data_IF_910795984922
#
_entry.id   IF_910795984922
#
_cell.length_a   1.000
_cell.length_b   1.000
_cell.length_c   1.000
_cell.angle_alpha   90.00
_cell.angle_beta   90.00
_cell.angle_gamma   90.00
#
_symmetry.space_group_name_H-M   'P 1'
#
loop_
_entity.id
_entity.type
_entity.pdbx_description
1 polymer ?
#
# COMPACT_ATOMS: atom_id res chain seq x y z
N UNK A 1 13.36 21.93 -12.80
CA UNK A 1 13.19 20.08 -12.40
C UNK A 1 11.79 20.57 -11.87
N UNK A 2 10.85 19.61 -12.94
CA UNK A 2 9.59 19.86 -12.57
C UNK A 2 9.13 18.63 -11.44
N UNK A 3 9.22 18.67 -10.26
CA UNK A 3 9.35 18.01 -9.22
C UNK A 3 7.63 17.14 -9.60
N UNK A 4 7.26 16.35 -9.80
CA UNK A 4 6.24 15.28 -10.48
C UNK A 4 5.39 16.02 -9.04
N UNK A 5 4.38 16.70 -8.57
CA UNK A 5 3.37 16.47 -7.47
C UNK A 5 2.48 15.00 -7.84
N UNK A 6 2.49 14.51 -6.73
CA UNK A 6 2.01 13.13 -6.63
C UNK A 6 0.37 13.20 -6.17
N UNK A 7 -0.33 14.25 -6.82
CA UNK A 7 -1.57 13.64 -6.53
C UNK A 7 -2.65 11.92 -6.57
N UNK A 8 -3.43 12.12 -4.85
CA UNK A 8 -3.81 11.18 -4.40
C UNK A 8 -5.40 10.95 -4.20
N UNK A 9 -5.65 10.36 -4.72
CA UNK A 9 -7.41 10.23 -4.54
C UNK A 9 -7.84 10.28 -2.84
N UNK A 10 -7.64 9.08 -1.93
CA UNK A 10 -7.67 8.87 -0.95
C UNK A 10 -5.80 8.44 -0.39
N UNK A 11 -5.59 9.31 1.01
CA UNK A 11 -4.59 8.94 1.96
C UNK A 11 -5.02 8.69 3.18
N UNK A 12 -4.32 7.57 3.56
CA UNK A 12 -4.33 6.95 4.94
C UNK A 12 -3.77 7.57 5.82
N UNK A 13 -3.17 6.94 6.78
CA UNK A 13 -2.54 7.47 8.56
C UNK A 13 -0.84 6.54 7.86
N UNK A 14 0.14 7.62 8.30
CA UNK A 14 1.42 7.00 8.25
C UNK A 14 0.85 6.15 9.87
N UNK A 15 1.58 4.06 9.05
CA UNK A 15 1.70 3.63 10.26
C UNK A 15 3.35 2.79 9.79
N UNK A 16 4.08 2.47 11.48
CA UNK A 16 5.43 2.10 11.11
C UNK A 16 5.99 2.70 9.26
N UNK A 17 6.53 4.04 9.45
CA UNK A 17 6.99 4.33 8.35
C UNK A 17 6.30 4.38 6.84
N UNK A 18 5.03 3.57 6.91
CA UNK A 18 4.74 3.95 4.99
C UNK A 18 2.79 4.58 5.52
N UNK A 19 2.90 4.94 4.46
CA UNK A 19 1.11 5.39 4.86
C UNK A 19 0.38 4.98 3.16
N UNK A 20 -0.63 4.03 3.27
CA UNK A 20 -1.40 4.06 2.33
C UNK A 20 -1.70 4.82 1.58
N UNK A 21 -1.90 4.94 0.35
CA UNK A 21 -2.49 5.58 -0.72
C UNK A 21 -3.00 5.24 -1.71
N UNK A 22 -4.10 5.95 -2.62
CA UNK A 22 -4.79 5.33 -3.56
C UNK A 22 -5.15 6.32 -4.82
N UNK A 23 -3.90 5.99 -5.81
CA UNK A 23 -4.04 6.70 -7.26
C UNK A 23 -4.73 5.51 -8.08
N UNK A 24 -5.55 5.95 -9.37
CA UNK A 24 -6.51 5.72 -10.19
C UNK A 24 -7.44 4.08 -9.49
N UNK A 25 -7.96 4.34 -8.45
CA UNK A 25 -9.02 2.97 -7.68
C UNK A 25 -7.64 2.09 -7.57
N UNK A 26 -6.46 2.03 -7.30
CA UNK A 26 -5.76 1.15 -6.78
C UNK A 26 -4.61 1.58 -5.74
N UNK A 27 -4.30 0.78 -4.73
CA UNK A 27 -3.52 1.33 -3.71
C UNK A 27 -2.17 0.62 -3.52
N UNK A 28 -1.36 1.60 -3.03
CA UNK A 28 -0.27 1.39 -2.96
C UNK A 28 0.38 2.26 -1.30
N UNK A 29 1.38 2.43 -1.58
CA UNK A 29 2.05 2.83 -0.13
C UNK A 29 3.34 3.57 -0.22
N UNK A 30 3.92 4.80 0.17
CA UNK A 30 4.40 5.42 0.11
C UNK A 30 5.02 5.91 1.50
N UNK A 31 5.90 6.49 1.31
CA UNK A 31 7.04 6.23 2.69
C UNK A 31 6.98 8.14 2.97
N UNK A 32 7.77 8.59 3.93
CA UNK A 32 7.76 9.95 4.22
C UNK A 32 8.14 10.94 3.48
N UNK A 33 9.07 10.40 2.30
CA UNK A 33 9.52 10.94 1.26
C UNK A 33 8.76 11.07 -0.40
N UNK A 34 7.79 10.50 0.21
CA UNK A 34 6.66 10.34 -1.25
C UNK A 34 7.13 9.53 -1.69
N UNK A 35 8.65 8.95 -1.73
CA UNK A 35 8.90 7.31 -2.48
C UNK A 35 7.74 6.47 -2.15
N UNK A 36 7.18 5.71 -3.24
CA UNK A 36 6.27 4.69 -3.61
C UNK A 36 7.32 3.51 -3.38
N UNK A 37 6.78 2.77 -2.43
CA UNK A 37 7.19 1.72 -1.12
C UNK A 37 6.94 0.38 -1.95
N UNK A 38 5.09 0.54 -1.68
CA UNK A 38 4.56 -0.70 -2.32
C UNK A 38 3.57 0.01 -3.63
N UNK A 39 4.09 -0.81 -4.54
CA UNK A 39 2.89 -0.26 -6.30
C UNK A 39 1.49 -0.15 -5.92
N UNK A 40 1.13 1.03 -6.72
CA UNK A 40 -0.34 0.78 -6.92
C UNK A 40 -1.49 -0.15 -7.30
N UNK A 41 -1.13 -1.56 -7.15
CA UNK A 41 -1.56 -2.72 -7.75
C UNK A 41 -2.74 -3.60 -6.95
N UNK A 42 -3.35 -2.75 -5.54
CA UNK A 42 -4.09 -3.47 -4.71
C UNK A 42 -5.29 -3.11 -5.20
N UNK A 43 -6.34 -4.05 -4.53
CA UNK A 43 -8.24 -3.37 -4.27
C UNK A 43 -8.15 -2.70 -2.90
N UNK A 44 -7.89 -3.26 -2.04
CA UNK A 44 -7.24 -3.15 -0.43
C UNK A 44 -6.06 -2.86 -0.12
N UNK A 45 -5.53 -2.01 0.47
CA UNK A 45 -3.99 -1.93 1.63
C UNK A 45 -4.52 -1.51 2.76
N UNK A 46 -4.33 -2.02 4.16
CA UNK A 46 -4.54 -1.30 4.72
C UNK A 46 -3.64 -0.81 5.79
N UNK A 47 -3.72 -0.57 6.70
CA UNK A 47 -2.44 0.01 7.49
C UNK A 47 -1.48 -1.22 8.04
N UNK A 48 -0.04 -0.80 8.67
CA UNK A 48 0.86 -1.68 8.70
C UNK A 48 0.37 -1.99 10.43
N UNK A 49 0.52 -2.91 10.68
CA UNK A 49 1.14 -2.98 12.38
C UNK A 49 1.39 -4.48 12.60
N UNK A 50 2.59 -4.49 13.91
CA UNK A 50 3.18 -5.81 13.61
C UNK A 50 4.31 -6.54 12.45
N UNK A 51 4.51 -5.21 11.39
CA UNK A 51 4.97 -5.59 10.16
C UNK A 51 4.66 -6.06 8.92
N UNK A 52 3.23 -6.25 9.29
CA UNK A 52 2.56 -6.71 8.28
C UNK A 52 1.42 -5.86 8.03
N UNK A 53 0.35 -5.58 6.48
CA UNK A 53 -0.72 -5.37 5.89
C UNK A 53 -1.09 -6.32 5.86
N UNK A 54 -2.56 -6.03 5.97
CA UNK A 54 -3.68 -7.08 5.30
C UNK A 54 -3.72 -6.12 3.71
N UNK A 55 -4.39 -7.30 3.16
CA UNK A 55 -4.58 -7.02 1.15
C UNK A 55 -5.44 -7.31 0.71
N UNK A 56 -6.32 -6.46 0.27
CA UNK A 56 -6.90 -7.32 -1.29
C UNK A 56 -6.09 -7.43 -2.71
N UNK A 57 -6.29 -8.32 -3.27
CA UNK A 57 -5.68 -8.55 -5.00
C UNK A 57 -6.80 -9.11 -5.44
N UNK A 58 -6.67 -8.59 -6.77
CA UNK A 58 -7.65 -9.28 -7.84
C UNK A 58 -8.95 -10.46 -6.61
N UNK A 59 -9.15 -9.76 -5.91
CA UNK A 59 -10.69 -10.14 -4.84
C UNK A 59 -10.31 -11.33 -3.90
N UNK A 60 -8.62 -11.20 -4.38
CA UNK A 60 -7.96 -12.22 -3.06
C UNK A 60 -7.79 -11.90 -1.93
N UNK A 61 -7.96 -12.37 -0.45
CA UNK A 61 -7.05 -11.90 0.84
C UNK A 61 -5.69 -12.36 0.90
N UNK A 62 -5.13 -11.51 1.78
CA UNK A 62 -3.84 -11.97 2.01
C UNK A 62 -2.96 -11.02 3.02
N UNK A 63 -1.94 -11.24 3.30
CA UNK A 63 -1.08 -9.85 4.14
C UNK A 63 0.37 -10.06 3.54
N UNK A 64 0.83 -8.42 3.09
CA UNK A 64 2.10 -8.12 3.02
C UNK A 64 2.92 -7.69 4.01
N UNK A 65 4.63 -8.32 4.13
CA UNK A 65 4.88 -7.15 4.93
C UNK A 65 5.32 -5.80 4.02
N UNK A 66 6.65 -5.20 4.80
CA UNK A 66 7.00 -3.35 4.13
C UNK A 66 7.75 -4.00 2.98
N UNK A 67 8.40 -4.65 2.93
CA UNK A 67 8.64 -5.10 1.58
C UNK A 67 8.06 -5.88 -0.11
N UNK A 68 6.99 -5.38 0.53
CA UNK A 68 5.69 -6.27 -0.72
C UNK A 68 5.77 -7.64 -0.86
N UNK A 69 6.20 -8.45 0.21
CA UNK A 69 6.44 -9.72 0.03
C UNK A 69 5.28 -10.42 0.44
N UNK A 70 4.34 -10.82 0.20
CA UNK A 70 3.32 -11.88 0.65
C UNK A 70 3.88 -12.97 1.25
N UNK A 71 3.51 -12.52 3.12
CA UNK A 71 3.48 -13.12 4.08
C UNK A 71 1.96 -14.64 4.15
N UNK A 72 1.43 -13.59 3.73
CA UNK A 72 -0.13 -14.78 4.14
C UNK A 72 -1.08 -15.00 2.72
N UNK A 73 -1.05 -16.05 2.03
CA UNK A 73 -2.15 -16.15 1.27
C UNK A 73 -2.96 -17.50 1.79
N UNK A 74 -4.16 -16.65 2.13
CA UNK A 74 -5.67 -17.30 2.31
C UNK A 74 -6.19 -17.39 0.65
N UNK A 75 -6.30 -19.02 0.12
CA UNK A 75 -6.99 -19.38 -0.78
C UNK A 75 -8.65 -19.58 -0.22
N UNK A 76 -9.19 -18.75 -1.67
CA UNK A 76 -10.68 -19.09 -1.33
C UNK A 76 -11.35 -19.83 -0.15
#
# INVERSE_FOLDING_TARGET
MNEKELEYDLIGQFSEGLCPVMEDNKWGAINKDNEVVIPFEYDYLGQFNDGLCPVIKDGKYGAINKDNEIVIKILK
#
